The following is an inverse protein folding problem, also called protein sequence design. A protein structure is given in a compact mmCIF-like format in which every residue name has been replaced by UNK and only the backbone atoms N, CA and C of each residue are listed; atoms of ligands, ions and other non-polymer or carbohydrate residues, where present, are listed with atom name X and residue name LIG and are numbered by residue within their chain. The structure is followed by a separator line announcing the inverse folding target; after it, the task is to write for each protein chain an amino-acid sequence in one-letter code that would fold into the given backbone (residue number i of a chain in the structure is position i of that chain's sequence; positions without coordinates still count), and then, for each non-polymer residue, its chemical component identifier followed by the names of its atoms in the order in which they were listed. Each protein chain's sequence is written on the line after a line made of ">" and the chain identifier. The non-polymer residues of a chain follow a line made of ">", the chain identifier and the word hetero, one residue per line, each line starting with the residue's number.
data_IF_235003222444
#
_entry.id   IF_235003222444
#
_cell.length_a   1.000
_cell.length_b   1.000
_cell.length_c   1.000
_cell.angle_alpha   90.00
_cell.angle_beta   90.00
_cell.angle_gamma   90.00
#
_symmetry.space_group_name_H-M   'P 1'
#
loop_
_entity.id
_entity.type
_entity.pdbx_description
1 polymer ?
#
# COMPACT_ATOMS: atom_id res chain seq x y z
N UNK A 1 12.72 -1.33 6.56
CA UNK A 1 13.28 -1.13 8.06
C UNK A 1 12.43 0.31 8.90
N UNK A 2 11.86 1.44 8.73
CA UNK A 2 11.19 2.29 8.67
C UNK A 2 9.18 1.51 9.09
N UNK A 3 8.97 1.39 8.54
CA UNK A 3 7.74 0.25 8.49
C UNK A 3 7.89 -0.55 9.44
N UNK A 4 9.18 -1.30 9.34
CA UNK A 4 9.59 -3.00 10.40
C UNK A 4 8.96 -2.05 11.59
N UNK A 5 9.57 -1.09 12.51
CA UNK A 5 9.25 -0.24 13.75
C UNK A 5 8.19 0.24 14.02
N UNK A 6 7.05 0.13 12.67
CA UNK A 6 5.67 0.72 13.17
C UNK A 6 4.74 -1.03 13.36
N UNK A 7 4.78 -0.75 12.29
CA UNK A 7 4.02 -2.50 11.72
C UNK A 7 5.15 -3.34 11.10
N UNK A 8 6.18 -4.40 12.04
CA UNK A 8 6.31 -5.08 12.32
C UNK A 8 5.99 -6.58 11.84
N UNK A 9 6.74 -7.00 10.79
CA UNK A 9 6.40 -8.71 10.64
C UNK A 9 6.42 -9.39 11.83
N UNK A 10 5.40 -10.31 11.97
CA UNK A 10 5.50 -11.01 12.87
C UNK A 10 4.17 -12.11 12.56
N UNK A 11 4.96 -13.35 12.41
CA UNK A 11 4.00 -14.38 11.92
C UNK A 11 3.44 -15.13 13.43
N UNK A 12 3.16 -14.67 14.55
CA UNK A 12 2.90 -14.99 15.45
C UNK A 12 1.43 -14.68 15.86
N UNK A 13 0.91 -15.70 15.91
CA UNK A 13 -1.17 -15.17 16.23
C UNK A 13 -1.11 -14.55 17.70
N UNK A 14 0.02 -14.45 18.63
CA UNK A 14 0.01 -13.67 19.91
C UNK A 14 0.19 -11.97 19.76
N UNK A 15 0.87 -11.42 18.49
CA UNK A 15 1.06 -10.26 18.13
C UNK A 15 -0.45 -9.80 17.29
N UNK A 16 -0.33 -10.59 16.42
CA UNK A 16 -1.35 -10.48 15.83
C UNK A 16 -2.94 -11.04 15.69
N UNK A 17 -3.97 -10.88 16.42
CA UNK A 17 -4.72 -12.04 16.27
C UNK A 17 -5.36 -12.11 14.51
N UNK A 18 -5.65 -11.34 13.80
CA UNK A 18 -5.53 -11.89 12.39
C UNK A 18 -5.10 -13.11 12.08
N UNK A 19 -3.66 -13.32 12.61
CA UNK A 19 -2.89 -14.84 11.77
C UNK A 19 -3.83 -16.11 12.78
N UNK A 20 -4.49 -15.97 14.00
CA UNK A 20 -5.31 -16.77 14.18
C UNK A 20 -6.38 -17.89 13.17
N UNK A 21 -6.38 -16.94 12.19
CA UNK A 21 -6.92 -17.71 10.59
C UNK A 21 -5.75 -18.24 9.92
N UNK A 22 -4.23 -19.04 10.51
CA UNK A 22 -3.63 -19.30 9.55
C UNK A 22 -2.93 -18.71 8.64
N UNK A 23 -2.97 -17.26 8.67
CA UNK A 23 -2.71 -16.62 7.48
C UNK A 23 -1.19 -15.80 8.49
N UNK A 24 -0.29 -15.27 7.68
CA UNK A 24 0.69 -14.58 8.54
C UNK A 24 1.06 -13.17 8.02
N UNK A 25 0.09 -12.41 7.16
CA UNK A 25 0.18 -11.12 6.93
C UNK A 25 -0.59 -10.07 7.10
N UNK A 26 -0.75 -10.44 8.63
CA UNK A 26 -1.88 -8.98 9.33
C UNK A 26 -0.82 -7.39 9.68
N UNK A 27 0.70 -7.56 9.50
CA UNK A 27 1.67 -7.12 8.97
C UNK A 27 1.29 -5.73 8.01
N UNK A 28 1.01 -6.88 6.59
CA UNK A 28 1.09 -6.15 5.23
C UNK A 28 -0.50 -5.46 5.50
N UNK A 29 -1.39 -5.71 6.21
CA UNK A 29 -2.17 -4.95 6.28
C UNK A 29 -2.19 -3.91 7.29
N UNK A 30 -1.53 -3.69 8.28
CA UNK A 30 -0.97 -2.63 9.09
C UNK A 30 -0.41 -1.60 8.13
N UNK A 31 0.66 -2.34 7.35
CA UNK A 31 1.80 -1.14 6.21
C UNK A 31 0.75 -0.55 5.19
N UNK A 32 -0.20 -1.46 4.57
CA UNK A 32 -0.89 -0.51 4.02
C UNK A 32 -1.58 0.65 4.27
N UNK A 33 -2.34 0.59 5.47
CA UNK A 33 -2.93 1.63 5.92
C UNK A 33 -2.17 2.67 6.95
N UNK A 34 -1.17 2.32 6.86
CA UNK A 34 0.55 3.70 7.02
C UNK A 34 0.49 4.31 5.84
N UNK A 35 0.52 3.88 4.85
CA UNK A 35 1.47 4.17 3.21
C UNK A 35 -0.26 4.87 2.54
N UNK A 36 -1.24 4.52 3.04
CA UNK A 36 -2.28 4.49 2.33
C UNK A 36 -2.95 3.82 1.02
N UNK A 37 -4.16 4.22 0.46
CA UNK A 37 -4.21 2.95 -0.30
C UNK A 37 -4.24 3.40 -1.77
N UNK A 38 -4.47 4.71 -1.86
CA UNK A 38 -4.32 5.47 -3.43
C UNK A 38 -4.07 6.59 -3.14
N UNK A 39 -3.94 7.21 -4.68
CA UNK A 39 -3.38 8.85 -4.35
C UNK A 39 -4.49 9.47 -5.20
N UNK A 40 -4.67 10.33 -5.29
CA UNK A 40 -5.41 11.56 -6.76
C UNK A 40 -4.32 12.53 -7.26
N UNK A 41 -4.27 12.55 -8.20
CA UNK A 41 -3.46 13.53 -9.22
C UNK A 41 -4.17 14.11 -10.16
N UNK A 42 -3.96 15.71 -10.27
CA UNK A 42 -4.59 16.54 -10.97
C UNK A 42 -3.84 16.32 -12.61
N UNK A 43 -4.55 16.41 -12.88
CA UNK A 43 -4.30 16.51 -15.25
C UNK A 43 -4.70 17.72 -15.69
N UNK A 44 -3.26 18.50 -15.65
CA UNK A 44 -3.94 19.53 -16.68
C UNK A 44 -2.90 19.57 -18.02
N UNK A 45 -3.52 20.10 -18.73
CA UNK A 45 -2.86 20.38 -19.96
C UNK A 45 -2.53 18.53 -20.59
N UNK A 46 -3.88 17.80 -20.25
CA UNK A 46 -3.42 16.06 -20.76
C UNK A 46 -1.74 15.69 -19.93
N UNK A 47 -1.23 16.13 -18.99
CA UNK A 47 -0.28 15.57 -18.04
C UNK A 47 -0.53 15.36 -16.46
N UNK A 48 -0.25 14.37 -16.14
CA UNK A 48 -0.25 14.64 -14.42
C UNK A 48 0.94 15.78 -13.99
N UNK A 49 -0.04 16.33 -13.17
CA UNK A 49 0.54 17.72 -12.19
C UNK A 49 1.03 17.38 -11.36
N UNK A 50 2.59 16.65 -11.69
CA UNK A 50 2.86 16.51 -10.33
C UNK A 50 4.46 17.99 -10.21
N UNK A 51 4.51 17.63 -8.96
CA UNK A 51 6.16 18.34 -8.10
C UNK A 51 7.55 17.61 -9.10
N UNK A 52 8.27 18.59 -8.62
CA UNK A 52 9.47 18.07 -9.24
C UNK A 52 10.23 16.67 -8.80
N UNK A 53 9.73 16.02 -7.87
CA UNK A 53 10.32 15.17 -6.68
C UNK A 53 8.98 14.42 -6.69
N UNK A 54 7.77 14.08 -7.52
CA UNK A 54 6.68 13.50 -6.76
C UNK A 54 6.81 12.19 -7.94
N UNK A 55 6.43 11.38 -7.34
CA UNK A 55 6.08 9.81 -7.38
C UNK A 55 5.39 8.89 -7.60
N UNK A 56 4.56 7.90 -7.97
CA UNK A 56 3.62 7.03 -7.75
C UNK A 56 4.34 5.66 -7.59
N UNK A 57 4.28 5.12 -6.32
CA UNK A 57 4.70 3.74 -6.31
C UNK A 57 3.50 2.88 -6.14
N UNK A 58 3.99 1.48 -6.54
CA UNK A 58 2.74 0.40 -5.48
C UNK A 58 3.32 -0.15 -5.00
N UNK A 59 3.23 0.19 -3.35
CA UNK A 59 3.65 -0.10 -2.15
C UNK A 59 3.07 -1.90 -1.90
N UNK A 60 4.46 -2.82 -2.02
CA UNK A 60 3.66 -4.32 -1.94
C UNK A 60 4.37 -4.71 -0.62
N UNK A 61 3.25 -4.87 0.39
CA UNK A 61 3.62 -5.95 1.40
C UNK A 61 3.04 -7.41 2.05
N UNK A 62 2.53 -7.69 0.53
CA UNK A 62 2.16 -9.25 0.88
C UNK A 62 2.36 -10.02 -0.21
N UNK A 63 3.44 -10.53 -0.68
CA UNK A 63 3.77 -10.37 -2.11
C UNK A 63 3.32 -11.98 -2.73
N UNK A 64 4.29 -12.65 -4.00
CA UNK A 64 3.91 -13.87 -4.51
C UNK A 64 2.76 -14.29 -4.66
N UNK A 65 1.45 -13.39 -5.32
CA UNK A 65 0.80 -13.61 -6.18
C UNK A 65 0.07 -12.64 -6.87
N UNK A 66 -0.61 -12.88 -8.09
CA UNK A 66 -0.74 -11.83 -8.67
C UNK A 66 -2.09 -11.16 -7.96
N UNK A 67 -1.22 -9.59 -8.26
CA UNK A 67 -2.58 -8.54 -7.25
C UNK A 67 -2.57 -7.27 -8.47
N UNK A 68 -3.67 -6.66 -8.04
CA UNK A 68 -4.03 -5.35 -9.07
C UNK A 68 -4.11 -3.83 -8.76
N UNK A 69 -3.98 -2.95 -9.79
CA UNK A 69 -3.88 -1.59 -9.29
C UNK A 69 -5.09 -0.75 -10.45
N UNK A 70 -6.03 -0.63 -10.08
CA UNK A 70 -6.85 0.56 -10.72
C UNK A 70 -6.31 2.24 -10.97
N UNK A 71 -6.19 1.95 -12.57
CA UNK A 71 -6.79 4.06 -12.07
C UNK A 71 -7.90 4.09 -13.40
N UNK A 72 -8.40 5.27 -12.61
CA UNK A 72 -9.53 5.78 -12.95
C UNK A 72 -9.29 7.36 -13.01
N UNK A 73 -9.59 7.83 -14.53
CA UNK A 73 -9.93 9.33 -15.14
C UNK A 73 -11.10 9.99 -15.35
N UNK A 74 -11.16 10.62 -14.79
CA UNK A 74 -12.65 11.85 -14.59
C UNK A 74 -12.18 12.96 -14.72
N UNK A 75 -12.81 13.52 -15.84
CA UNK A 75 -12.50 15.35 -16.64
C UNK A 75 -13.29 15.25 -17.94
N UNK A 76 -12.91 16.53 -18.28
CA UNK A 76 -13.59 16.87 -19.96
C UNK A 76 -11.88 17.02 -20.73
#
# INVERSE_FOLDING_TARGET
>A
KWLEGLAPFDASPQRYAHNRTGEDNADAHMKRQIMGREVVVAITEGKLDFGPWEQIFYGEFDSRRPKRVLVKVTGE
#
